data_IF_522095854144
#
_entry.id   IF_522095854144
#
_cell.length_a   1.000
_cell.length_b   1.000
_cell.length_c   1.000
_cell.angle_alpha   90.00
_cell.angle_beta   90.00
_cell.angle_gamma   90.00
#
_symmetry.space_group_name_H-M   'P 1'
#
loop_
_entity.id
_entity.type
_entity.pdbx_description
1 polymer ?
#
# COMPACT_ATOMS: atom_id res chain seq x y z
N UNK A 1 19.26 -0.26 -13.72
CA UNK A 1 18.61 0.64 -12.86
C UNK A 1 17.84 -0.10 -11.80
N UNK A 2 17.87 -0.36 -10.49
CA UNK A 2 17.62 -1.42 -9.39
C UNK A 2 16.34 -0.50 -9.51
N UNK A 3 15.01 -1.22 -9.88
CA UNK A 3 13.26 -0.75 -9.47
C UNK A 3 13.50 -0.30 -7.81
N UNK A 4 12.64 0.49 -7.76
CA UNK A 4 12.37 1.05 -6.33
C UNK A 4 10.96 0.03 -5.68
N UNK A 5 11.28 0.19 -4.33
CA UNK A 5 10.56 -1.45 -3.94
C UNK A 5 8.91 -0.42 -4.57
N UNK A 6 7.77 -1.09 -4.11
CA UNK A 6 6.51 -0.81 -4.10
C UNK A 6 5.34 -1.55 -3.38
N UNK A 7 4.44 -0.70 -3.15
CA UNK A 7 3.10 -1.47 -2.88
C UNK A 7 1.98 -0.96 -3.69
N UNK A 8 1.04 -2.26 -4.15
CA UNK A 8 -0.45 -1.67 -4.44
C UNK A 8 -1.45 -1.75 -3.71
N UNK A 9 -2.69 -1.48 -3.63
CA UNK A 9 -3.73 -1.95 -2.53
C UNK A 9 -5.01 -1.60 -3.84
N UNK A 10 -5.22 -2.64 -4.31
CA UNK A 10 -6.29 -2.41 -5.44
C UNK A 10 -7.96 -2.63 -4.75
N UNK A 11 -8.97 -1.89 -6.01
CA UNK A 11 -10.45 -1.81 -5.13
C UNK A 11 -10.85 -3.23 -5.51
N UNK A 12 -11.16 -4.51 -5.01
CA UNK A 12 -11.92 -5.56 -5.24
C UNK A 12 -10.78 -6.75 -5.10
N UNK A 13 -9.62 -6.58 -4.57
CA UNK A 13 -8.83 -7.04 -3.99
C UNK A 13 -8.52 -7.15 -2.10
N UNK A 14 -8.37 -9.25 -1.78
CA UNK A 14 -8.38 -8.93 -0.89
C UNK A 14 -6.71 -9.01 -0.16
N UNK A 15 -5.88 -8.97 -0.94
CA UNK A 15 -4.34 -9.07 -1.13
C UNK A 15 -3.31 -7.51 -1.27
N UNK A 16 -2.60 -6.73 -0.74
CA UNK A 16 -1.96 -6.24 -1.20
C UNK A 16 -0.62 -7.06 -2.39
N UNK A 17 -0.68 -6.21 -3.39
CA UNK A 17 0.70 -6.65 -4.02
C UNK A 17 2.07 -5.71 -3.53
N UNK A 18 2.86 -6.33 -3.45
CA UNK A 18 4.20 -5.69 -3.42
C UNK A 18 5.51 -6.45 -4.07
N UNK A 19 6.42 -5.46 -4.11
CA UNK A 19 7.71 -5.73 -4.72
C UNK A 19 8.89 -5.60 -3.91
N UNK A 20 10.03 -5.99 -3.81
CA UNK A 20 11.09 -5.19 -3.75
C UNK A 20 12.37 -5.88 -4.15
N UNK A 21 13.49 -5.16 -4.29
CA UNK A 21 14.49 -5.92 -4.68
C UNK A 21 14.73 -6.86 -3.76
N UNK A 22 15.13 -8.45 -4.43
CA UNK A 22 16.31 -8.83 -3.44
C UNK A 22 17.93 -8.57 -2.76
N UNK A 23 17.80 -8.79 -1.29
CA UNK A 23 18.19 -8.47 -0.71
C UNK A 23 19.13 -9.53 0.38
N UNK A 24 20.73 -9.93 0.10
CA UNK A 24 21.23 -11.08 1.26
C UNK A 24 19.86 -11.51 2.18
N UNK A 25 20.23 -13.04 2.41
CA UNK A 25 19.26 -13.71 3.02
C UNK A 25 17.81 -14.31 2.57
N UNK A 26 16.67 -13.90 2.86
CA UNK A 26 15.08 -13.99 2.03
C UNK A 26 14.57 -13.06 2.25
N UNK A 27 13.77 -12.51 1.55
CA UNK A 27 12.52 -11.65 1.59
C UNK A 27 11.65 -12.24 2.30
N UNK A 28 11.58 -13.19 1.78
CA UNK A 28 9.72 -13.96 2.68
C UNK A 28 10.14 -13.68 3.89
N UNK A 29 11.45 -14.24 5.00
CA UNK A 29 11.98 -14.49 6.03
C UNK A 29 11.88 -12.55 6.79
N UNK A 30 12.21 -11.69 6.06
CA UNK A 30 12.30 -10.63 6.14
C UNK A 30 10.73 -10.44 6.31
N UNK A 31 9.57 -10.10 5.63
CA UNK A 31 8.21 -10.02 5.72
C UNK A 31 7.82 -11.00 7.03
N UNK A 32 8.09 -11.75 7.68
CA UNK A 32 7.64 -12.59 8.83
C UNK A 32 8.16 -11.89 9.67
N UNK A 33 9.25 -11.18 9.49
CA UNK A 33 9.73 -10.38 10.82
C UNK A 33 8.97 -9.00 11.13
N UNK A 34 8.82 -8.66 9.96
CA UNK A 34 8.21 -7.48 9.86
C UNK A 34 6.72 -7.19 10.19
N UNK A 35 5.61 -8.26 9.51
CA UNK A 35 4.63 -8.08 9.52
C UNK A 35 3.82 -9.37 10.58
N UNK A 36 4.82 -10.03 10.79
CA UNK A 36 4.58 -11.14 12.30
C UNK A 36 4.29 -12.51 11.59
N UNK A 37 4.93 -13.68 12.41
CA UNK A 37 5.00 -14.96 11.69
C UNK A 37 3.69 -15.69 11.15
N UNK A 38 2.15 -15.40 11.78
CA UNK A 38 0.93 -15.58 11.21
C UNK A 38 0.95 -15.40 10.16
N UNK A 39 1.43 -14.16 9.11
CA UNK A 39 0.94 -14.33 8.24
C UNK A 39 1.70 -15.09 6.85
N UNK A 40 0.62 -15.02 5.97
CA UNK A 40 0.91 -15.58 4.64
C UNK A 40 1.35 -15.07 3.76
N UNK A 41 2.47 -14.36 3.66
CA UNK A 41 3.30 -13.91 2.55
C UNK A 41 3.50 -14.83 1.56
N UNK A 42 2.95 -14.61 0.31
CA UNK A 42 2.61 -15.29 -1.03
C UNK A 42 3.51 -14.74 -2.41
N UNK A 43 4.54 -15.63 -2.76
CA UNK A 43 5.12 -14.96 -3.97
C UNK A 43 4.46 -15.31 -4.96
N UNK A 44 4.30 -14.59 -5.92
CA UNK A 44 3.43 -15.31 -7.48
C UNK A 44 4.28 -14.22 -8.19
N UNK A 45 4.90 -15.32 -8.82
CA UNK A 45 5.54 -15.78 -10.30
C UNK A 45 5.11 -15.72 -11.61
N UNK A 46 3.52 -15.66 -11.83
CA UNK A 46 2.90 -15.96 -12.70
C UNK A 46 2.94 -14.24 -13.68
N UNK A 47 2.87 -13.16 -12.61
CA UNK A 47 3.05 -12.00 -13.20
C UNK A 47 4.71 -12.05 -13.95
N UNK A 48 4.96 -10.69 -14.40
CA UNK A 48 5.67 -10.27 -14.89
C UNK A 48 5.66 -8.90 -14.67
N UNK A 49 6.76 -7.90 -13.76
CA UNK A 49 7.72 -8.98 -12.30
C UNK A 49 6.95 -9.56 -11.42
N UNK A 50 7.15 -10.25 -10.88
CA UNK A 50 6.58 -11.27 -9.96
C UNK A 50 6.07 -10.59 -8.69
N UNK A 51 5.42 -10.69 -7.97
CA UNK A 51 4.73 -10.26 -6.88
C UNK A 51 4.60 -11.00 -5.78
N UNK A 52 5.18 -10.17 -4.42
CA UNK A 52 4.35 -10.58 -3.13
C UNK A 52 2.95 -9.93 -3.07
N UNK A 53 2.49 -11.58 -2.31
CA UNK A 53 0.89 -10.85 -1.99
C UNK A 53 1.05 -11.25 -0.56
N UNK A 54 0.10 -9.81 0.07
CA UNK A 54 0.38 -9.69 1.84
C UNK A 54 -1.65 -9.28 1.99
N UNK A 55 -1.49 -9.82 2.88
CA UNK A 55 -2.68 -9.71 3.47
C UNK A 55 -2.98 -7.82 3.55
N UNK A 56 -4.29 -7.16 3.10
CA UNK A 56 -4.61 -6.01 3.00
C UNK A 56 -4.42 -5.10 4.43
N UNK A 57 -4.74 -5.87 5.32
CA UNK A 57 -4.73 -5.03 6.61
C UNK A 57 -3.30 -4.13 7.09
N UNK A 58 -1.94 -4.86 6.63
CA UNK A 58 -0.27 -4.58 6.49
C UNK A 58 -0.18 -3.54 5.42
N UNK A 59 -1.09 -2.86 5.12
CA UNK A 59 -0.61 -1.99 4.10
C UNK A 59 0.51 -1.16 4.73
N UNK A 60 -0.36 -0.44 6.09
CA UNK A 60 0.67 0.85 6.65
C UNK A 60 2.00 -0.19 7.30
N UNK A 61 2.35 -1.40 7.27
CA UNK A 61 3.31 -1.60 8.58
C UNK A 61 4.19 -2.14 7.12
N UNK A 62 3.53 -2.47 5.90
CA UNK A 62 4.93 -2.92 5.22
C UNK A 62 5.48 -1.72 4.28
N UNK A 63 4.49 -0.76 3.97
CA UNK A 63 5.02 0.36 3.77
C UNK A 63 5.92 0.99 4.37
N UNK A 64 6.42 0.85 6.16
CA UNK A 64 6.75 1.72 6.66
C UNK A 64 8.18 1.09 6.67
N UNK A 65 8.24 -0.52 6.94
CA UNK A 65 9.15 -1.23 6.92
C UNK A 65 10.12 -1.03 5.25
N UNK A 66 9.50 -1.20 4.27
CA UNK A 66 10.46 -1.04 2.85
C UNK A 66 10.71 0.27 2.87
N UNK A 67 9.98 1.32 3.52
CA UNK A 67 10.56 2.95 3.47
C UNK A 67 11.72 3.01 4.35
N UNK A 68 11.80 2.65 5.48
CA UNK A 68 12.83 2.44 5.93
C UNK A 68 14.31 1.39 5.34
N UNK A 69 13.66 0.24 5.33
CA UNK A 69 14.78 -0.53 4.52
C UNK A 69 15.32 -0.39 2.98
N UNK A 70 14.41 0.52 2.37
CA UNK A 70 15.20 0.78 1.21
C UNK A 70 15.27 2.23 0.93
N UNK A 71 15.19 3.49 1.85
CA UNK A 71 15.00 4.77 2.01
C UNK A 71 13.50 5.44 1.18
N UNK A 72 13.03 4.83 -0.28
CA UNK A 72 11.74 5.47 -0.28
C UNK A 72 11.07 4.28 -0.77
N UNK A 73 9.68 4.24 -1.11
CA UNK A 73 8.95 3.10 -1.60
C UNK A 73 7.57 3.57 -2.32
N UNK A 74 7.73 3.30 -3.28
CA UNK A 74 6.12 3.86 -4.33
C UNK A 74 4.95 2.73 -3.71
N UNK A 75 3.99 4.27 -3.44
CA UNK A 75 2.96 3.29 -3.24
C UNK A 75 1.43 3.58 -4.00
N UNK A 76 0.71 2.75 -4.83
CA UNK A 76 -0.43 2.79 -5.30
C UNK A 76 -1.69 2.42 -4.87
N UNK A 77 -2.54 3.01 -4.80
CA UNK A 77 -3.67 3.34 -3.87
C UNK A 77 -5.06 3.73 -4.66
N UNK A 78 -5.51 2.50 -5.26
CA UNK A 78 -7.16 2.16 -6.08
C UNK A 78 -8.28 2.71 -5.46
N UNK A 79 -8.83 3.42 -5.93
CA UNK A 79 -10.15 4.10 -5.27
C UNK A 79 -11.61 3.46 -6.81
N UNK A 80 -12.23 3.79 -5.95
CA UNK A 80 -13.85 3.74 -6.98
C UNK A 80 -13.84 5.27 -7.56
N UNK A 81 -14.13 5.41 -8.74
CA UNK A 81 -14.45 6.99 -8.91
C UNK A 81 -15.80 7.30 -8.85
N UNK A 82 -17.19 5.79 -8.71
CA UNK A 82 -18.36 6.51 -8.31
C UNK A 82 -19.10 6.38 -6.84
N UNK A 83 -18.00 5.22 -6.43
CA UNK A 83 -18.84 4.99 -4.96
C UNK A 83 -18.52 5.88 -3.92
N UNK A 84 -19.53 6.42 -2.98
CA UNK A 84 -19.49 7.94 -2.28
C UNK A 84 -19.46 6.95 -0.99
N UNK A 85 -18.94 7.92 -0.46
CA UNK A 85 -18.17 8.29 0.78
C UNK A 85 -19.66 7.98 2.19
N UNK A 86 -19.67 6.84 2.67
CA UNK A 86 -21.01 6.76 3.94
C UNK A 86 -20.50 7.04 4.89
N UNK A 87 -21.58 7.17 5.79
CA UNK A 87 -21.26 6.87 7.58
C UNK A 87 -20.19 6.05 8.27
N UNK A 88 -20.17 4.73 7.33
CA UNK A 88 -19.62 3.39 7.61
C UNK A 88 -17.72 4.35 7.18
N UNK A 89 -17.61 4.34 6.32
CA UNK A 89 -16.28 5.36 5.99
C UNK A 89 -15.81 6.33 6.87
N UNK A 90 -16.81 7.42 7.27
CA UNK A 90 -16.75 8.19 8.01
C UNK A 90 -16.31 7.90 9.64
N UNK A 91 -16.86 6.84 9.75
CA UNK A 91 -16.49 6.27 11.12
C UNK A 91 -15.37 5.17 11.62
N UNK A 92 -14.85 4.99 10.14
CA UNK A 92 -14.18 3.66 10.25
C UNK A 92 -12.99 4.24 10.89
N UNK A 93 -11.89 2.95 11.67
CA UNK A 93 -11.11 3.28 12.11
C UNK A 93 -10.01 2.97 11.91
N UNK A 94 -9.72 2.35 10.68
CA UNK A 94 -8.74 1.28 10.18
C UNK A 94 -8.12 2.25 8.81
N UNK A 95 -7.21 1.51 8.47
CA UNK A 95 -6.10 2.52 6.78
C UNK A 95 -7.03 2.24 5.48
N UNK A 96 -8.46 1.48 5.58
CA UNK A 96 -8.68 0.68 3.94
C UNK A 96 -10.14 1.42 3.61
N UNK A 97 -9.76 2.73 2.49
CA UNK A 97 -11.32 3.74 2.26
C UNK A 97 -10.46 3.37 0.39
N UNK A 98 -12.07 2.96 -0.15
CA UNK A 98 -11.94 2.40 -1.18
C UNK A 98 -12.57 3.74 -2.39
N UNK A 99 -13.60 4.52 -1.14
CA UNK A 99 -13.92 5.49 -1.56
C UNK A 99 -13.34 6.68 -2.93
N UNK A 100 -14.82 7.30 -3.54
CA UNK A 100 -14.11 8.26 -4.59
C UNK A 100 -13.50 9.47 -3.85
N UNK A 101 -13.62 9.69 -2.66
CA UNK A 101 -13.09 10.66 -1.42
C UNK A 101 -11.09 10.59 -1.19
N UNK A 102 -10.72 9.36 -1.90
CA UNK A 102 -9.93 8.98 -1.02
C UNK A 102 -9.03 9.29 -0.17
N UNK A 103 -10.68 9.20 0.81
CA UNK A 103 -9.66 9.06 2.36
C UNK A 103 -9.89 10.55 2.79
N UNK A 104 -9.92 11.14 1.61
CA UNK A 104 -9.91 12.64 2.46
C UNK A 104 -11.18 12.91 3.60
N UNK A 105 -12.56 11.84 3.33
CA UNK A 105 -13.55 11.90 4.45
C UNK A 105 -13.59 11.04 5.78
N UNK A 106 -12.37 10.18 5.32
CA UNK A 106 -12.86 9.03 5.96
C UNK A 106 -11.74 9.45 7.52
N UNK A 107 -12.81 8.72 8.32
CA UNK A 107 -13.11 8.98 10.38
C UNK A 107 -12.20 9.18 11.25
N UNK A 108 -10.62 9.33 10.39
CA UNK A 108 -9.25 9.43 11.47
C UNK A 108 -8.42 10.22 10.55
N UNK A 109 -9.04 11.34 9.40
CA UNK A 109 -8.37 12.49 8.63
C UNK A 109 -6.79 12.29 8.58
N UNK A 110 -6.37 11.47 7.63
CA UNK A 110 -4.41 11.09 7.10
C UNK A 110 -4.14 10.34 7.61
N UNK A 111 -4.46 9.41 6.65
CA UNK A 111 -4.13 7.93 6.36
C UNK A 111 -2.55 7.83 6.59
N UNK A 112 -1.63 8.91 6.47
CA UNK A 112 -0.33 8.56 6.29
C UNK A 112 0.62 9.58 7.64
N UNK A 113 0.08 10.56 8.35
CA UNK A 113 0.32 11.40 9.22
C UNK A 113 1.97 11.40 9.83
N UNK A 114 2.35 10.16 9.90
CA UNK A 114 3.72 9.70 10.64
C UNK A 114 4.55 9.47 9.41
N UNK A 115 4.38 9.54 8.01
CA UNK A 115 5.13 9.42 6.86
C UNK A 115 5.54 10.68 5.74
N UNK A 116 6.29 11.08 5.42
CA UNK A 116 6.65 12.20 4.72
C UNK A 116 6.35 11.52 3.12
N UNK A 117 5.27 12.52 2.92
CA UNK A 117 4.90 12.34 1.43
C UNK A 117 6.33 13.01 0.44
N UNK A 118 6.73 12.61 -0.29
CA UNK A 118 7.58 13.31 -0.97
C UNK A 118 6.98 13.59 -2.65
N UNK A 119 6.17 13.09 -2.92
CA UNK A 119 5.60 12.79 -4.41
C UNK A 119 4.42 12.68 -4.33
N UNK A 120 2.90 13.39 -4.99
CA UNK A 120 1.84 12.59 -5.25
C UNK A 120 1.56 12.76 -6.64
N UNK A 121 0.65 11.74 -7.59
CA UNK A 121 0.27 11.97 -8.86
C UNK A 121 -0.82 11.20 -8.50
N UNK A 122 -2.07 11.77 -9.23
CA UNK A 122 -3.42 11.13 -8.98
C UNK A 122 -4.18 10.83 -11.09
N UNK A 123 -4.18 9.42 -11.03
CA UNK A 123 -4.80 9.35 -12.61
C UNK A 123 -6.09 8.62 -11.71
N UNK A 124 -7.15 9.09 -13.37
CA UNK A 124 -8.83 8.86 -12.97
C UNK A 124 -9.07 8.15 -14.49
N UNK A 125 -10.19 7.10 -14.19
CA UNK A 125 -10.88 6.79 -15.69
C UNK A 125 -12.25 6.31 -14.78
N UNK A 126 -13.50 6.34 -15.98
CA UNK A 126 -14.59 6.15 -15.68
C UNK A 126 -15.21 5.35 -14.29
N UNK A 127 -14.30 4.51 -14.29
CA UNK A 127 -14.51 3.56 -12.93
C UNK A 127 -14.00 3.28 -11.90
N UNK A 128 -12.18 3.73 -12.20
CA UNK A 128 -10.90 4.14 -10.82
C UNK A 128 -10.41 5.30 -10.55
N UNK A 129 -10.18 5.50 -9.65
CA UNK A 129 -8.89 6.63 -9.29
C UNK A 129 -7.78 6.06 -8.43
N UNK A 130 -6.67 6.54 -9.23
CA UNK A 130 -5.41 5.93 -8.07
C UNK A 130 -4.43 6.80 -8.38
N UNK A 131 -4.23 6.81 -6.43
CA UNK A 131 -3.08 7.85 -6.03
C UNK A 131 -1.95 6.67 -6.17
N UNK A 132 -0.79 7.59 -6.44
CA UNK A 132 0.62 6.97 -6.71
C UNK A 132 1.05 8.36 -5.39
N UNK A 133 1.44 7.74 -4.71
CA UNK A 133 2.62 8.28 -3.54
C UNK A 133 4.03 8.14 -3.42
N UNK A 134 4.63 8.31 -3.43
CA UNK A 134 6.33 8.67 -2.69
C UNK A 134 6.55 8.71 -1.67
N UNK A 135 7.02 7.74 -0.65
CA UNK A 135 7.31 7.65 1.15
C UNK A 135 7.94 7.84 1.20
N UNK A 136 8.51 8.03 2.14
CA UNK A 136 9.68 8.16 2.98
C UNK A 136 9.26 7.72 4.73
N UNK A 137 9.94 7.10 5.45
CA UNK A 137 9.68 7.18 6.97
C UNK A 137 10.47 8.25 7.25
N UNK A 138 9.62 8.92 8.67
CA UNK A 138 10.39 10.12 9.33
C UNK A 138 10.82 9.06 10.56
N UNK A 139 12.69 9.87 10.20
CA UNK A 139 13.30 9.43 10.66
C UNK A 139 13.41 10.13 12.09
#
# INVERSE_FOLDING_TARGET
>A
MSRRPWVRRNVGEQRLWAWMPYQEGSNRRWILEELGERIRPEWNNEMTPGRWEIARPHLRTIVSALAERFGEVDVYLQFSATERCDTRCRDAAGDDCTCSCMGENHGGAAYWRNWMLVGETTLVDVARKERHLLVRSRS
#
